data_IF_074588761396
#
_entry.id   IF_074588761396
#
_cell.length_a   1.000
_cell.length_b   1.000
_cell.length_c   1.000
_cell.angle_alpha   90.00
_cell.angle_beta   90.00
_cell.angle_gamma   90.00
#
_symmetry.space_group_name_H-M   'P 1'
#
loop_
_entity.id
_entity.type
_entity.pdbx_description
1 polymer ?
#
# COMPACT_ATOMS: atom_id res chain seq x y z
N UNK A 1 12.50 -11.60 -18.75
CA UNK A 1 11.99 -10.89 -17.19
C UNK A 1 11.77 -12.01 -16.81
N UNK A 2 12.71 -12.90 -15.71
CA UNK A 2 11.92 -13.80 -15.34
C UNK A 2 12.81 -13.97 -13.93
N UNK A 3 11.81 -13.62 -12.77
CA UNK A 3 11.66 -14.29 -11.27
C UNK A 3 11.45 -12.93 -10.48
N UNK A 4 11.07 -11.83 -10.98
CA UNK A 4 10.21 -10.68 -10.84
C UNK A 4 9.22 -11.11 -10.03
N UNK A 5 8.57 -11.41 -9.24
CA UNK A 5 7.29 -11.63 -8.56
C UNK A 5 6.29 -10.61 -8.96
N UNK A 6 5.15 -10.81 -9.85
CA UNK A 6 4.07 -9.71 -9.93
C UNK A 6 2.74 -9.84 -9.39
N UNK A 7 2.43 -8.59 -8.27
CA UNK A 7 1.65 -8.72 -7.61
C UNK A 7 0.41 -7.99 -8.05
N UNK A 8 -0.87 -8.08 -8.38
CA UNK A 8 -2.32 -7.31 -8.83
C UNK A 8 -3.04 -7.10 -7.88
N UNK A 9 -3.18 -5.72 -7.71
CA UNK A 9 -4.19 -5.25 -6.69
C UNK A 9 -5.05 -4.97 -7.17
N UNK A 10 -6.43 -4.94 -6.19
CA UNK A 10 -7.59 -3.85 -6.89
C UNK A 10 -7.87 -2.71 -5.91
N UNK A 11 -8.08 -1.41 -6.56
CA UNK A 11 -8.05 -0.13 -5.53
C UNK A 11 -9.15 0.99 -6.63
N UNK A 12 -10.08 1.24 -5.82
CA UNK A 12 -11.09 2.02 -5.80
C UNK A 12 -10.21 3.10 -6.29
N UNK A 13 -10.81 4.03 -7.31
CA UNK A 13 -10.62 5.11 -8.76
C UNK A 13 -9.90 6.28 -7.54
N UNK A 14 -10.90 6.47 -6.90
CA UNK A 14 -10.62 7.81 -6.03
C UNK A 14 -9.29 7.77 -5.09
N UNK A 15 -8.68 6.65 -4.18
CA UNK A 15 -7.49 6.29 -3.64
C UNK A 15 -6.52 6.65 -4.15
N UNK A 16 -6.72 5.75 -5.39
CA UNK A 16 -5.57 5.66 -6.47
C UNK A 16 -5.19 7.04 -7.33
N UNK A 17 -6.25 7.85 -7.57
CA UNK A 17 -5.98 9.80 -7.85
C UNK A 17 -5.49 10.35 -6.97
N UNK A 18 -6.23 10.01 -5.86
CA UNK A 18 -5.46 10.45 -4.27
C UNK A 18 -3.93 10.38 -4.10
N UNK A 19 -3.67 9.16 -3.86
CA UNK A 19 -2.24 8.33 -3.40
C UNK A 19 -1.34 8.76 -4.82
N UNK A 20 -1.64 8.87 -6.11
CA UNK A 20 -0.64 9.08 -7.54
C UNK A 20 -0.59 10.88 -7.14
N UNK A 21 -1.62 11.74 -6.24
CA UNK A 21 -1.31 13.05 -5.93
C UNK A 21 -0.18 12.93 -4.39
N UNK A 22 -0.09 12.18 -4.49
CA UNK A 22 1.00 12.36 -2.90
C UNK A 22 2.44 12.89 -3.24
N UNK A 23 2.93 13.61 -2.57
CA UNK A 23 4.36 14.21 -2.19
C UNK A 23 4.76 13.36 -3.50
N UNK A 24 5.29 13.74 -4.18
CA UNK A 24 6.70 13.10 -5.42
C UNK A 24 7.66 13.24 -4.56
N UNK A 25 7.98 14.40 -3.53
CA UNK A 25 8.69 14.15 -2.78
C UNK A 25 9.68 13.04 -1.76
N UNK A 26 8.41 12.65 -1.51
CA UNK A 26 8.44 10.96 -0.21
C UNK A 26 9.15 10.36 -0.95
N UNK A 27 9.28 10.00 -2.92
CA UNK A 27 10.53 9.35 -3.49
C UNK A 27 9.60 7.89 -4.40
N UNK A 28 8.68 6.99 -3.15
CA UNK A 28 8.27 5.95 -3.69
C UNK A 28 7.21 5.87 -4.79
N UNK A 29 6.93 6.07 -6.16
CA UNK A 29 5.77 5.92 -6.88
C UNK A 29 4.52 4.84 -5.86
N UNK A 30 3.89 4.59 -5.87
CA UNK A 30 2.29 3.78 -5.85
C UNK A 30 3.07 2.26 -5.71
N UNK A 31 3.64 1.78 -7.13
CA UNK A 31 4.41 0.95 -6.84
C UNK A 31 5.63 0.38 -6.23
N UNK A 32 6.34 1.78 -5.77
CA UNK A 32 7.70 1.71 -4.55
C UNK A 32 7.07 1.11 -3.64
N UNK A 33 6.20 2.15 -3.01
CA UNK A 33 5.11 1.76 -1.89
C UNK A 33 4.67 0.43 -1.46
N UNK A 34 3.77 -0.27 -2.66
CA UNK A 34 3.52 -1.37 -2.57
C UNK A 34 4.23 -2.64 -2.53
N UNK A 35 5.94 -2.06 -2.93
CA UNK A 35 7.01 -3.34 -2.23
C UNK A 35 7.11 -3.40 -1.78
N UNK A 36 7.23 -2.18 -0.66
CA UNK A 36 7.88 -1.97 0.92
C UNK A 36 6.93 -2.63 1.56
N UNK A 37 5.42 -2.59 1.28
CA UNK A 37 4.66 -3.11 2.63
C UNK A 37 5.07 -4.26 2.39
N UNK A 38 5.09 -5.43 1.48
CA UNK A 38 4.74 -6.77 1.80
C UNK A 38 6.56 -7.11 2.43
N UNK A 39 7.89 -6.57 2.58
CA UNK A 39 8.72 -6.46 3.21
C UNK A 39 8.75 -6.06 4.47
N UNK A 40 7.93 -5.00 4.83
CA UNK A 40 7.92 -4.40 6.44
C UNK A 40 6.79 -5.90 6.88
N UNK A 41 6.12 -6.26 6.48
CA UNK A 41 5.09 -7.46 6.66
C UNK A 41 6.03 -8.63 7.48
N UNK A 42 6.46 -9.12 6.22
CA UNK A 42 7.64 -10.11 6.14
C UNK A 42 8.95 -10.01 7.58
N UNK A 43 9.59 -8.61 7.63
CA UNK A 43 10.27 -8.22 8.30
C UNK A 43 9.86 -7.92 9.87
N UNK A 44 8.89 -7.47 10.03
CA UNK A 44 8.36 -7.12 11.48
C UNK A 44 7.24 -8.40 12.14
N UNK A 45 7.23 -9.26 11.25
CA UNK A 45 5.95 -9.76 11.13
C UNK A 45 4.83 -9.38 11.95
N UNK A 46 4.12 -8.04 11.20
CA UNK A 46 3.46 -7.45 11.88
C UNK A 46 2.93 -6.88 10.58
N UNK A 47 1.75 -5.88 11.02
CA UNK A 47 1.43 -4.49 9.88
C UNK A 47 2.56 -3.58 10.42
N UNK A 48 2.59 -2.88 9.54
CA UNK A 48 3.16 -1.95 9.71
C UNK A 48 2.78 -0.96 9.89
N UNK A 49 1.46 -0.63 10.28
CA UNK A 49 0.80 0.08 11.24
C UNK A 49 -0.61 -0.74 11.38
N UNK A 50 -1.84 0.09 12.41
CA UNK A 50 -2.70 -0.55 12.96
C UNK A 50 -3.83 -0.48 11.83
N UNK A 51 -4.01 -1.27 10.95
CA UNK A 51 -4.59 -1.72 9.94
C UNK A 51 -6.00 -2.31 10.42
N UNK A 52 -6.84 -1.42 11.17
CA UNK A 52 -8.27 -1.55 11.56
C UNK A 52 -9.03 -1.90 10.24
N UNK A 53 -9.80 -2.80 10.42
CA UNK A 53 -10.89 -3.01 9.68
C UNK A 53 -11.87 -1.82 9.90
N UNK A 54 -12.57 -1.56 8.97
CA UNK A 54 -13.62 0.36 9.00
C UNK A 54 -13.74 0.44 10.35
N UNK A 55 -13.69 1.93 10.52
CA UNK A 55 -14.83 2.82 11.84
C UNK A 55 -16.48 1.79 11.39
N UNK A 56 -16.46 1.44 12.87
CA UNK A 56 -18.18 0.85 12.88
C UNK A 56 -19.07 2.01 12.40
N UNK A 57 -19.60 2.17 11.53
CA UNK A 57 -20.71 2.97 11.32
C UNK A 57 -22.01 2.26 12.24
N UNK A 58 -21.80 3.76 13.33
CA UNK A 58 -23.12 3.37 14.40
C UNK A 58 -23.01 4.27 15.30
N UNK A 59 -23.74 5.62 15.31
CA UNK A 59 -23.88 6.48 15.80
C UNK A 59 -25.00 7.49 15.19
#
# INVERSE_FOLDING_TARGET
>A
MTGIPTTTTRIDPRPKEESGRAPKDLGPTLSGAAAVFPKAVVGERSLPFGIGKGAPNGR
#
